data_IF_016752927739
#
_entry.id   IF_016752927739
#
_cell.length_a   1.000
_cell.length_b   1.000
_cell.length_c   1.000
_cell.angle_alpha   90.00
_cell.angle_beta   90.00
_cell.angle_gamma   90.00
#
_symmetry.space_group_name_H-M   'P 1'
#
loop_
_entity.id
_entity.type
_entity.pdbx_description
1 polymer ?
#
# COMPACT_ATOMS: atom_id res chain seq x y z
N UNK A 1 2.16 2.03 12.73
CA UNK A 1 0.51 1.78 13.21
C UNK A 1 -0.41 1.74 12.22
N UNK A 2 -1.75 0.79 12.04
CA UNK A 2 -2.73 1.07 11.48
C UNK A 2 -3.59 1.92 12.02
N UNK A 3 -3.71 3.25 11.77
CA UNK A 3 -5.12 4.24 12.46
C UNK A 3 -6.18 4.30 11.59
N UNK A 4 -7.50 3.27 11.95
CA UNK A 4 -8.90 3.68 12.08
C UNK A 4 -9.03 5.00 11.55
N UNK A 5 -9.25 5.62 10.31
CA UNK A 5 -10.36 6.79 10.18
C UNK A 5 -11.35 6.41 10.63
N UNK A 6 -12.28 7.48 11.07
CA UNK A 6 -13.20 7.44 11.49
C UNK A 6 -14.35 8.15 10.24
N UNK A 7 -15.45 7.81 10.26
CA UNK A 7 -16.31 8.23 9.46
C UNK A 7 -16.06 9.95 8.90
N UNK A 8 -15.95 10.40 7.83
CA UNK A 8 -15.81 11.43 7.61
C UNK A 8 -14.83 12.90 8.18
N UNK A 9 -13.72 11.69 8.77
CA UNK A 9 -12.33 12.67 8.93
C UNK A 9 -11.55 12.84 7.50
N UNK A 10 -11.01 14.25 7.60
CA UNK A 10 -9.32 13.91 6.31
C UNK A 10 -8.25 13.63 6.48
N UNK A 11 -7.44 13.30 6.07
CA UNK A 11 -6.15 13.09 5.90
C UNK A 11 -5.61 14.19 7.04
N UNK A 12 -6.09 15.57 6.79
CA UNK A 12 -5.45 16.79 7.37
C UNK A 12 -5.74 16.59 8.86
N UNK A 13 -7.08 16.28 9.20
CA UNK A 13 -7.46 15.92 10.50
C UNK A 13 -6.47 14.89 11.06
N UNK A 14 -6.52 13.78 10.87
CA UNK A 14 -5.42 12.77 10.79
C UNK A 14 -3.96 13.58 11.34
N UNK A 15 -3.51 13.91 10.63
CA UNK A 15 -2.24 14.43 10.28
C UNK A 15 -2.00 15.42 11.55
N UNK A 16 -3.13 16.45 12.09
CA UNK A 16 -3.23 17.46 13.12
C UNK A 16 -3.16 16.74 14.40
N UNK A 17 -4.09 15.60 14.76
CA UNK A 17 -4.32 14.59 15.80
C UNK A 17 -2.79 14.06 16.02
N UNK A 18 -2.21 13.36 14.97
CA UNK A 18 -0.63 12.62 15.56
C UNK A 18 0.25 13.62 15.67
N UNK A 19 0.42 15.23 15.05
CA UNK A 19 1.46 15.98 15.00
C UNK A 19 0.86 16.35 17.04
N UNK A 20 -0.43 16.71 17.20
CA UNK A 20 -0.45 17.28 18.66
C UNK A 20 -0.67 16.27 19.34
N UNK A 21 -1.12 15.34 19.56
CA UNK A 21 -1.17 14.08 20.66
C UNK A 21 0.00 13.68 20.61
N UNK A 22 0.85 13.20 19.59
CA UNK A 22 2.00 11.86 19.81
C UNK A 22 2.73 12.42 19.94
N UNK A 23 2.72 14.04 19.51
CA UNK A 23 4.26 15.05 19.82
C UNK A 23 5.72 15.06 19.09
N UNK A 24 5.31 14.18 18.12
CA UNK A 24 6.84 13.87 17.24
C UNK A 24 6.86 15.31 16.10
N UNK A 25 8.34 16.02 16.11
CA UNK A 25 8.78 16.41 15.11
C UNK A 25 9.23 16.03 14.00
N UNK A 26 9.13 14.91 14.23
CA UNK A 26 9.81 13.95 12.76
C UNK A 26 9.06 13.88 11.69
N UNK A 27 9.80 13.81 10.17
CA UNK A 27 8.05 13.50 9.44
C UNK A 27 7.84 12.19 9.50
N UNK A 28 6.67 12.02 8.96
CA UNK A 28 5.74 10.63 8.94
C UNK A 28 4.87 10.69 7.72
N UNK A 29 4.38 10.04 7.17
CA UNK A 29 3.22 9.35 5.98
C UNK A 29 2.38 9.11 6.53
N UNK A 30 1.09 9.89 6.04
CA UNK A 30 0.08 9.05 6.00
C UNK A 30 -0.47 8.23 4.42
N UNK A 31 -0.96 6.90 4.67
CA UNK A 31 -1.19 6.30 3.23
C UNK A 31 -2.46 5.58 3.39
N UNK A 32 -3.34 5.69 2.25
CA UNK A 32 -4.73 5.26 2.89
C UNK A 32 -4.24 3.93 1.70
N UNK A 33 -4.14 2.82 2.91
CA UNK A 33 -4.07 1.24 2.17
C UNK A 33 -5.88 0.92 1.98
N UNK A 34 -6.91 1.50 2.01
CA UNK A 34 -7.77 0.99 1.08
C UNK A 34 -7.78 1.48 -0.13
N UNK A 35 -7.01 2.17 -0.58
CA UNK A 35 -6.50 2.39 -2.17
C UNK A 35 -6.19 1.56 -3.33
N UNK A 36 -5.35 0.86 -2.68
CA UNK A 36 -4.93 -0.27 -3.55
C UNK A 36 -5.65 -1.46 -3.96
N UNK A 37 -6.34 -2.24 -2.87
CA UNK A 37 -7.20 -3.33 -3.72
C UNK A 37 -8.09 -2.36 -4.48
N UNK A 38 -8.87 -1.22 -4.45
CA UNK A 38 -9.54 -0.76 -5.08
C UNK A 38 -8.87 -0.26 -6.71
N UNK A 39 -7.56 -0.03 -6.92
CA UNK A 39 -6.82 -0.19 -7.97
C UNK A 39 -6.79 -1.15 -8.48
N UNK A 40 -6.55 -2.14 -7.40
CA UNK A 40 -6.15 -4.02 -8.56
C UNK A 40 -7.14 -4.17 -8.81
N UNK A 41 -8.75 -3.86 -8.33
CA UNK A 41 -10.01 -4.32 -9.14
C UNK A 41 -10.06 -3.63 -10.25
N UNK A 42 -10.40 -2.39 -10.22
CA UNK A 42 -10.64 -1.32 -11.44
C UNK A 42 -9.56 -1.78 -12.60
N UNK A 43 -7.86 -2.24 -12.61
CA UNK A 43 -7.30 -2.79 -13.47
C UNK A 43 -7.93 -3.93 -13.53
N UNK A 44 -8.48 -5.79 -12.86
CA UNK A 44 -8.73 -6.32 -13.67
C UNK A 44 -10.72 -6.56 -14.41
N UNK A 45 -11.35 -5.09 -13.96
CA UNK A 45 -12.37 -4.65 -14.60
C UNK A 45 -11.92 -4.34 -15.78
N UNK A 46 -11.65 -3.47 -15.72
CA UNK A 46 -10.76 -3.03 -17.33
C UNK A 46 -9.65 -3.90 -18.40
N UNK A 47 -8.76 -4.78 -17.94
CA UNK A 47 -8.07 -5.52 -18.43
C UNK A 47 -7.85 -6.83 -17.84
N UNK A 48 -9.25 -7.64 -18.02
CA UNK A 48 -9.25 -9.20 -17.51
C UNK A 48 -8.43 -9.84 -17.92
N UNK A 49 -8.25 -9.73 -19.43
CA UNK A 49 -7.32 -10.80 -19.70
C UNK A 49 -5.59 -10.71 -19.52
N UNK A 50 -5.06 -9.23 -18.99
CA UNK A 50 -4.07 -8.80 -18.20
C UNK A 50 -3.77 -9.56 -16.81
N UNK A 51 -2.98 -10.31 -16.79
CA UNK A 51 -2.19 -10.75 -15.56
C UNK A 51 -1.65 -9.62 -14.85
N UNK A 52 -1.53 -9.11 -13.64
CA UNK A 52 -1.12 -7.88 -12.87
C UNK A 52 0.42 -8.15 -12.28
N UNK A 53 1.24 -8.13 -12.93
CA UNK A 53 2.63 -8.16 -11.50
C UNK A 53 3.04 -6.62 -11.71
N UNK A 54 3.25 -6.21 -10.17
CA UNK A 54 3.70 -5.48 -9.11
C UNK A 54 5.26 -5.23 -9.36
N UNK A 55 5.58 -4.16 -10.27
CA UNK A 55 6.93 -3.42 -9.79
C UNK A 55 7.51 -3.26 -8.23
N UNK A 56 7.97 -4.43 -8.13
CA UNK A 56 8.88 -4.15 -6.75
C UNK A 56 9.49 -2.77 -5.92
N UNK A 57 10.54 -1.95 -6.87
CA UNK A 57 11.11 -1.08 -7.21
C UNK A 57 10.32 0.57 -6.80
N UNK A 58 9.02 0.39 -6.83
CA UNK A 58 8.03 1.66 -6.56
C UNK A 58 7.76 1.52 -5.29
N UNK A 59 7.37 0.61 -4.45
CA UNK A 59 7.40 0.55 -3.27
C UNK A 59 7.61 -1.10 -2.51
N UNK A 60 7.99 -1.16 -1.59
CA UNK A 60 8.43 -2.53 -1.81
C UNK A 60 7.96 -2.79 0.25
N UNK A 61 7.22 -2.21 0.71
CA UNK A 61 6.08 -2.12 1.64
C UNK A 61 5.48 -3.67 1.84
N UNK A 62 5.48 -4.41 2.91
CA UNK A 62 5.18 -5.85 3.34
C UNK A 62 3.38 -5.36 3.11
N UNK A 63 3.26 -5.17 3.53
CA UNK A 63 1.47 -4.34 3.23
C UNK A 63 1.03 -4.82 1.57
N UNK A 64 2.08 -4.45 0.87
CA UNK A 64 1.33 -4.13 -0.44
C UNK A 64 1.65 -5.39 -0.94
N UNK A 65 2.76 -6.06 -0.90
CA UNK A 65 3.15 -7.24 -1.09
C UNK A 65 1.97 -8.34 -0.54
N UNK A 66 1.84 -8.53 0.22
CA UNK A 66 0.57 -9.10 1.11
C UNK A 66 -0.52 -9.15 0.50
N UNK A 67 -1.12 -8.03 0.26
CA UNK A 67 -2.29 -7.68 -0.76
C UNK A 67 -2.58 -8.22 -1.97
N UNK A 68 -1.37 -7.78 -2.54
CA UNK A 68 -1.33 -8.30 -4.36
C UNK A 68 -1.21 -9.54 -4.46
N UNK A 69 -0.37 -10.39 -3.16
CA UNK A 69 -0.52 -11.80 -3.21
C UNK A 69 -1.81 -12.64 -3.40
N UNK A 70 -2.87 -11.88 -1.81
CA UNK A 70 -4.20 -12.53 -1.76
C UNK A 70 -4.66 -11.80 -2.78
N UNK A 71 -4.86 -10.83 -3.83
CA UNK A 71 -5.50 -10.68 -4.79
C UNK A 71 -4.77 -11.25 -6.18
N UNK A 72 -4.02 -12.50 -6.14
CA UNK A 72 -3.28 -13.10 -7.32
C UNK A 72 -3.01 -12.73 -8.22
N UNK A 73 -2.39 -11.55 -7.64
CA UNK A 73 -1.30 -10.89 -8.59
C UNK A 73 0.18 -11.31 -8.52
N UNK A 74 0.83 -10.96 -9.45
CA UNK A 74 2.66 -11.59 -9.20
C UNK A 74 3.45 -9.71 -8.89
N UNK A 75 4.78 -10.29 -9.05
CA UNK A 75 5.78 -9.21 -8.85
C UNK A 75 6.76 -8.97 -10.09
N UNK A 76 6.95 -8.11 -10.52
CA UNK A 76 8.23 -7.56 -11.49
C UNK A 76 9.32 -7.18 -10.19
N UNK A 77 10.25 -8.20 -10.29
CA UNK A 77 11.98 -8.11 -9.63
C UNK A 77 12.80 -7.58 -10.50
N UNK A 78 13.63 -6.17 -10.10
CA UNK A 78 14.59 -5.84 -10.65
C UNK A 78 15.94 -6.63 -9.99
N UNK A 79 15.56 -7.26 -9.07
CA UNK A 79 17.50 -7.64 -7.80
C UNK A 79 16.91 -9.02 -7.25
N UNK A 80 17.73 -9.66 -6.86
CA UNK A 80 17.70 -10.81 -6.01
C UNK A 80 17.33 -10.67 -4.48
N UNK A 81 17.37 -9.43 -4.48
CA UNK A 81 16.89 -8.88 -2.65
C UNK A 81 15.27 -8.70 -2.67
N UNK A 82 15.24 -8.06 -4.05
CA UNK A 82 13.52 -7.52 -4.79
C UNK A 82 12.83 -9.16 -4.62
N UNK A 83 13.57 -10.01 -5.20
CA UNK A 83 12.84 -11.36 -5.52
C UNK A 83 12.99 -12.46 -3.74
N UNK A 84 14.15 -12.32 -2.95
CA UNK A 84 13.85 -12.90 -1.90
C UNK A 84 12.60 -12.25 -1.06
N UNK A 85 12.48 -10.92 -1.06
CA UNK A 85 11.11 -10.29 -0.42
C UNK A 85 9.79 -10.89 -0.66
N UNK A 86 9.65 -11.00 -2.29
CA UNK A 86 8.48 -11.62 -2.56
C UNK A 86 8.76 -12.79 -1.61
N UNK A 87 9.66 -14.02 -1.72
CA UNK A 87 9.32 -15.13 -1.56
C UNK A 87 9.37 -15.34 0.09
N UNK A 88 9.35 -15.02 0.75
CA UNK A 88 9.78 -14.96 2.17
C UNK A 88 8.14 -15.04 2.79
#
# INVERSE_FOLDING_TARGET
DVYHVPHGQSDQDIAKHFINEIGTDDPFYIVDVSHYPKQYMKWKCYFPDIQVFYAMKTNDNDFLIKMIEKLGGGFDCASINELKTVLS
#
